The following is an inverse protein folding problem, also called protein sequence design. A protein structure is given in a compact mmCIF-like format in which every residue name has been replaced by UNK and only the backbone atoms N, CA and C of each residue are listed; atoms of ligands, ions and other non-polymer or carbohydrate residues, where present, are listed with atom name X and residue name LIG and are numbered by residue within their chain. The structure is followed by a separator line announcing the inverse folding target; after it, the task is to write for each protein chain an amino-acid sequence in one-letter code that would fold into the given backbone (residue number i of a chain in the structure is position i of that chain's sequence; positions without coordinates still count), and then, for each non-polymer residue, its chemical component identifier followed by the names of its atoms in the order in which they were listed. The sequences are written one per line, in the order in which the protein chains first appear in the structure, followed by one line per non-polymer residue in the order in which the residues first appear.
data_IF_436127144067
#
_entry.id   IF_436127144067
#
_cell.length_a   1.000
_cell.length_b   1.000
_cell.length_c   1.000
_cell.angle_alpha   90.00
_cell.angle_beta   90.00
_cell.angle_gamma   90.00
#
_symmetry.space_group_name_H-M   'P 1'
#
loop_
_entity.id
_entity.type
_entity.pdbx_description
1 polymer ?
#
# COMPACT_ATOMS: atom_id res chain seq x y z
N UNK A 1 -21.60 -9.52 -32.75
CA UNK A 1 -21.61 -9.65 -34.81
C UNK A 1 -20.30 -9.76 -34.74
N UNK A 2 -20.02 -11.18 -35.29
CA UNK A 2 -19.13 -12.14 -35.82
C UNK A 2 -17.73 -11.22 -36.64
N UNK A 3 -16.78 -10.82 -36.19
CA UNK A 3 -15.13 -10.38 -36.52
C UNK A 3 -15.24 -10.74 -38.64
N UNK A 4 -15.63 -11.92 -39.06
CA UNK A 4 -15.80 -12.34 -40.14
C UNK A 4 -16.44 -11.47 -41.16
N UNK A 5 -17.83 -11.47 -40.56
CA UNK A 5 -19.08 -10.94 -41.50
C UNK A 5 -18.12 -9.61 -41.51
N UNK A 6 -18.16 -8.86 -40.63
CA UNK A 6 -17.28 -7.19 -40.65
C UNK A 6 -16.44 -6.85 -41.29
N UNK A 7 -15.22 -8.06 -41.61
CA UNK A 7 -14.09 -7.90 -42.38
C UNK A 7 -14.61 -8.53 -43.89
N UNK A 8 -15.89 -9.14 -44.34
CA UNK A 8 -16.03 -9.58 -45.80
C UNK A 8 -17.07 -8.62 -45.83
N UNK A 9 -17.78 -7.95 -45.09
CA UNK A 9 -18.34 -6.67 -46.06
C UNK A 9 -17.42 -5.47 -45.77
N UNK A 10 -16.27 -4.95 -45.30
CA UNK A 10 -15.55 -3.75 -45.50
C UNK A 10 -14.88 -4.44 -46.94
N UNK A 11 -14.31 -5.47 -47.19
CA UNK A 11 -13.69 -5.76 -48.47
C UNK A 11 -14.74 -5.82 -49.56
N UNK A 12 -16.30 -5.92 -48.90
CA UNK A 12 -17.05 -5.89 -50.52
C UNK A 12 -16.84 -4.51 -50.58
N UNK A 13 -17.38 -3.51 -49.51
CA UNK A 13 -17.52 -2.12 -49.84
C UNK A 13 -16.02 -1.27 -50.65
N UNK A 14 -15.02 -1.63 -50.13
CA UNK A 14 -13.80 -1.32 -50.88
C UNK A 14 -13.49 -1.89 -52.33
N UNK A 15 -14.07 -2.88 -52.56
CA UNK A 15 -14.04 -3.58 -53.94
C UNK A 15 -14.82 -2.82 -55.04
N UNK A 16 -16.39 -3.12 -54.51
CA UNK A 16 -17.04 -2.48 -54.97
C UNK A 16 -17.06 -0.92 -55.26
N UNK A 17 -16.52 0.29 -54.58
CA UNK A 17 -16.14 1.28 -54.73
C UNK A 17 -15.01 1.37 -55.85
N UNK A 18 -14.26 1.16 -55.61
CA UNK A 18 -13.25 0.51 -56.51
C UNK A 18 -13.18 0.24 -57.95
N UNK A 19 -14.17 -0.65 -58.34
CA UNK A 19 -14.87 -1.62 -59.20
C UNK A 19 -15.49 -0.32 -60.38
N UNK A 20 -16.55 0.48 -59.26
CA UNK A 20 -17.16 1.54 -59.37
C UNK A 20 -16.77 2.63 -60.24
N UNK A 21 -15.65 3.15 -59.44
CA UNK A 21 -14.70 4.31 -59.90
C UNK A 21 -13.73 3.67 -61.35
N UNK A 22 -13.41 2.31 -61.30
CA UNK A 22 -13.33 2.03 -62.79
C UNK A 22 -14.34 1.84 -63.81
N UNK A 23 -15.41 1.70 -63.55
CA UNK A 23 -16.48 1.86 -64.57
C UNK A 23 -16.87 3.11 -64.93
N UNK A 24 -16.94 3.86 -64.08
CA UNK A 24 -17.06 5.52 -64.33
C UNK A 24 -15.86 6.15 -64.99
N UNK A 25 -14.94 5.77 -64.55
CA UNK A 25 -13.04 6.26 -65.53
C UNK A 25 -13.77 5.58 -67.45
N UNK A 26 -13.94 4.45 -67.51
CA UNK A 26 -13.94 3.78 -68.92
C UNK A 26 -14.79 4.08 -69.58
N UNK A 27 -16.91 4.56 -68.73
CA UNK A 27 -17.72 4.91 -69.28
C UNK A 27 -17.39 6.48 -69.93
N UNK A 28 -17.19 7.25 -68.77
CA UNK A 28 -17.11 8.63 -68.94
C UNK A 28 -15.93 9.04 -70.06
N UNK A 29 -14.88 8.47 -69.82
CA UNK A 29 -13.26 9.16 -70.51
C UNK A 29 -13.15 10.30 -69.74
N UNK A 30 -12.11 11.01 -70.12
CA UNK A 30 -11.68 12.17 -69.88
C UNK A 30 -10.61 12.32 -68.75
N UNK A 31 -10.07 12.87 -68.44
CA UNK A 31 -8.44 13.75 -67.51
C UNK A 31 -9.36 13.46 -65.99
N UNK A 32 -10.48 14.24 -65.86
CA UNK A 32 -11.21 13.88 -63.93
C UNK A 32 -10.96 12.82 -64.06
N UNK A 33 -11.78 11.43 -64.69
CA UNK A 33 -12.52 10.43 -64.26
C UNK A 33 -11.11 9.90 -63.99
N UNK A 34 -10.16 9.69 -65.10
CA UNK A 34 -8.83 8.87 -64.66
C UNK A 34 -8.67 9.05 -63.65
N UNK A 35 -8.32 10.54 -63.04
CA UNK A 35 -7.46 11.58 -62.40
C UNK A 35 -8.07 10.66 -60.72
N UNK A 36 -9.40 11.05 -60.65
CA UNK A 36 -9.95 9.80 -59.05
C UNK A 36 -9.90 8.71 -59.53
N UNK A 37 -9.86 7.94 -60.05
CA UNK A 37 -9.77 6.30 -60.03
C UNK A 37 -7.79 6.29 -59.59
N UNK A 38 -7.32 6.80 -60.05
CA UNK A 38 -5.80 6.68 -60.19
C UNK A 38 -5.00 7.43 -58.59
N UNK A 39 -6.43 8.29 -57.96
CA UNK A 39 -6.34 8.67 -57.00
C UNK A 39 -6.67 7.84 -56.20
N UNK A 40 -7.71 7.30 -56.42
CA UNK A 40 -8.09 5.96 -55.23
C UNK A 40 -7.29 4.82 -55.30
N UNK A 41 -6.52 4.67 -56.64
CA UNK A 41 -5.86 3.62 -56.57
C UNK A 41 -4.93 3.09 -55.01
N UNK A 42 -3.79 4.05 -54.68
CA UNK A 42 -3.37 3.75 -53.34
C UNK A 42 -4.07 3.71 -52.42
N UNK A 43 -5.02 4.21 -52.36
CA UNK A 43 -6.34 4.10 -51.19
C UNK A 43 -5.97 2.69 -50.91
N UNK A 44 -6.36 2.27 -51.84
CA UNK A 44 -7.39 1.25 -52.32
C UNK A 44 -6.32 0.13 -51.77
N UNK A 45 -5.34 0.15 -52.46
CA UNK A 45 -4.10 -1.01 -52.32
C UNK A 45 -3.26 -0.68 -50.61
N UNK A 46 -3.74 0.43 -49.86
CA UNK A 46 -3.21 0.42 -48.67
C UNK A 46 -4.57 0.14 -47.69
N UNK A 47 -5.68 0.13 -48.08
CA UNK A 47 -6.86 -0.73 -47.59
C UNK A 47 -6.72 -2.26 -47.48
N UNK A 48 -6.61 -2.61 -48.59
CA UNK A 48 -6.85 -4.31 -48.43
C UNK A 48 -5.09 -4.31 -48.09
N UNK A 49 -4.09 -3.96 -48.19
CA UNK A 49 -3.20 -4.67 -47.40
C UNK A 49 -3.46 -4.74 -46.01
N UNK A 50 -3.96 -3.38 -45.27
CA UNK A 50 -3.87 -3.32 -44.32
C UNK A 50 -4.81 -4.03 -43.32
N UNK A 51 -5.95 -4.71 -44.30
CA UNK A 51 -7.22 -5.14 -44.20
C UNK A 51 -6.77 -7.08 -44.07
N UNK A 52 -6.01 -7.27 -44.39
CA UNK A 52 -5.37 -8.42 -44.32
C UNK A 52 -3.58 -8.61 -43.20
N UNK A 53 -3.32 -7.56 -43.07
CA UNK A 53 -1.96 -7.38 -42.34
C UNK A 53 -2.25 -8.06 -40.97
N UNK A 54 -1.26 -8.75 -40.52
CA UNK A 54 -1.52 -9.72 -39.19
C UNK A 54 -0.70 -8.59 -38.15
N UNK A 55 -1.78 -7.77 -37.34
CA UNK A 55 -1.65 -7.31 -36.57
C UNK A 55 -1.01 -7.89 -35.29
N UNK A 56 -2.03 -9.30 -34.63
CA UNK A 56 -1.68 -10.29 -33.89
C UNK A 56 -0.69 -11.36 -33.71
N UNK A 57 0.18 -10.94 -34.78
CA UNK A 57 1.36 -11.43 -34.89
C UNK A 57 2.60 -10.59 -34.31
N UNK A 58 2.68 -9.48 -34.00
CA UNK A 58 3.27 -8.80 -33.29
C UNK A 58 3.97 -9.26 -31.86
N UNK A 59 4.99 -8.69 -31.45
CA UNK A 59 5.78 -8.98 -30.45
C UNK A 59 5.92 -7.94 -29.84
N UNK A 60 5.14 -7.36 -28.73
CA UNK A 60 4.66 -6.48 -27.78
C UNK A 60 5.18 -7.05 -25.94
N UNK A 61 6.27 -5.84 -25.55
CA UNK A 61 6.99 -6.03 -24.54
C UNK A 61 6.82 -5.09 -23.61
N UNK A 62 6.13 -5.09 -22.60
CA UNK A 62 6.04 -3.90 -21.57
C UNK A 62 7.40 -4.20 -20.26
N UNK A 63 8.48 -3.46 -20.14
CA UNK A 63 9.10 -2.95 -18.73
C UNK A 63 8.93 -2.15 -17.78
N UNK A 64 8.61 -1.94 -16.88
CA UNK A 64 9.00 -1.15 -15.48
C UNK A 64 10.10 -0.54 -15.83
N UNK A 65 10.12 0.94 -15.16
CA UNK A 65 11.32 1.07 -14.52
C UNK A 65 12.29 1.01 -13.50
N UNK A 66 11.27 0.07 -12.71
CA UNK A 66 11.04 -0.39 -11.16
C UNK A 66 9.85 -1.47 -11.07
N UNK A 67 9.81 -2.45 -10.41
CA UNK A 67 9.17 -3.29 -9.90
C UNK A 67 8.83 -3.26 -8.73
N UNK A 68 9.39 -2.87 -7.67
CA UNK A 68 9.47 -2.44 -6.21
C UNK A 68 9.25 -1.18 -6.07
N UNK A 69 8.15 -0.33 -5.51
CA UNK A 69 8.23 0.95 -5.52
C UNK A 69 7.60 1.80 -3.82
N UNK A 70 7.64 2.73 -3.65
CA UNK A 70 6.86 3.70 -2.34
C UNK A 70 6.11 4.08 -2.91
N UNK A 71 4.61 4.32 -2.30
CA UNK A 71 3.16 5.01 -2.22
C UNK A 71 3.98 6.15 -2.47
N UNK A 72 2.98 6.73 -4.12
CA UNK A 72 3.46 8.43 -4.10
C UNK A 72 4.35 8.10 -5.41
N UNK A 73 5.33 6.97 -5.59
CA UNK A 73 6.53 7.35 -6.56
C UNK A 73 5.94 7.36 -7.81
N UNK A 74 6.13 7.85 -8.39
CA UNK A 74 6.11 7.65 -10.08
C UNK A 74 7.09 6.63 -11.13
N UNK A 75 6.68 6.02 -11.57
CA UNK A 75 7.33 5.03 -12.50
C UNK A 75 6.68 5.38 -14.04
N UNK A 76 8.15 4.80 -14.68
CA UNK A 76 8.28 5.22 -15.99
C UNK A 76 7.67 3.75 -16.67
N UNK A 77 6.71 3.11 -17.57
CA UNK A 77 6.63 2.49 -18.16
C UNK A 77 7.19 2.69 -19.62
N UNK A 78 7.95 1.53 -20.05
CA UNK A 78 8.33 1.66 -21.38
C UNK A 78 8.20 0.40 -22.06
N UNK A 79 6.81 0.80 -23.20
CA UNK A 79 6.53 -0.51 -24.00
C UNK A 79 7.67 -0.33 -25.69
N UNK A 80 7.81 -1.44 -25.82
CA UNK A 80 8.10 -1.94 -26.93
C UNK A 80 7.60 -3.11 -27.66
N UNK A 81 7.75 -2.39 -29.10
CA UNK A 81 6.64 -3.34 -30.08
C UNK A 81 7.53 -3.54 -31.39
N UNK A 82 7.53 -4.83 -31.44
CA UNK A 82 8.51 -5.23 -33.01
C UNK A 82 7.33 -5.95 -33.80
N UNK A 83 7.40 -5.27 -34.87
CA UNK A 83 5.96 -5.78 -35.75
C UNK A 83 6.90 -6.80 -36.79
N UNK A 84 5.92 -8.15 -36.91
CA UNK A 84 6.99 -8.78 -38.32
C UNK A 84 6.91 -8.36 -39.54
N UNK A 85 5.94 -7.79 -40.17
CA UNK A 85 6.32 -6.69 -41.76
C UNK A 85 6.06 -6.26 -40.99
N UNK A 86 6.98 -4.82 -41.72
CA UNK A 86 6.95 -3.45 -41.74
C UNK A 86 6.22 -3.04 -42.88
N UNK A 87 4.99 -2.98 -42.82
CA UNK A 87 3.96 -1.76 -43.40
C UNK A 87 3.76 -0.50 -43.26
N UNK A 88 3.63 0.12 -44.28
CA UNK A 88 3.25 1.85 -44.14
C UNK A 88 1.86 2.13 -43.35
N UNK A 89 2.14 1.59 -41.90
CA UNK A 89 0.66 2.31 -41.07
C UNK A 89 0.88 3.79 -40.51
N UNK A 90 0.07 4.15 -40.97
CA UNK A 90 -0.52 5.65 -41.00
C UNK A 90 -0.41 6.44 -39.26
N UNK A 91 -1.40 5.44 -38.24
CA UNK A 91 -1.63 5.42 -36.68
C UNK A 91 -1.66 4.37 -36.31
N UNK A 92 -1.17 4.48 -35.24
CA UNK A 92 -0.98 3.45 -34.17
C UNK A 92 -1.37 4.19 -32.80
N UNK A 93 -2.63 3.82 -32.14
CA UNK A 93 -3.00 4.62 -30.53
C UNK A 93 -2.99 3.16 -30.28
N UNK A 94 -2.08 3.20 -28.79
CA UNK A 94 -1.72 2.35 -27.82
C UNK A 94 -2.26 2.73 -26.70
N UNK A 95 -3.20 2.23 -25.91
CA UNK A 95 -4.23 1.97 -24.89
C UNK A 95 -3.54 1.00 -23.65
N UNK A 96 -2.68 1.34 -22.75
CA UNK A 96 -2.78 0.64 -21.75
C UNK A 96 -3.99 -0.12 -20.85
N UNK A 97 -4.17 -1.12 -20.89
CA UNK A 97 -5.45 -1.34 -19.84
C UNK A 97 -4.97 -1.51 -18.58
N UNK A 98 -5.35 -0.40 -17.91
CA UNK A 98 -4.45 0.20 -16.16
C UNK A 98 -5.26 -0.56 -15.67
N UNK A 99 -4.88 -1.61 -14.21
CA UNK A 99 -5.72 -2.12 -12.99
C UNK A 99 -6.54 -0.72 -12.25
N UNK A 100 -7.93 -0.92 -11.84
CA UNK A 100 -8.22 -0.06 -11.23
C UNK A 100 -8.23 -0.04 -9.89
N UNK A 101 -6.84 -0.78 -9.21
CA UNK A 101 -5.94 -0.49 -7.71
C UNK A 101 -5.48 0.87 -8.37
N UNK A 102 -4.71 1.59 -9.57
CA UNK A 102 -3.86 2.97 -9.84
C UNK A 102 -5.13 3.58 -10.27
N UNK A 103 -5.76 3.56 -9.97
CA UNK A 103 -6.98 4.97 -10.35
C UNK A 103 -7.23 5.71 -8.87
N UNK A 104 -6.55 5.08 -7.64
CA UNK A 104 -6.42 5.51 -6.51
C UNK A 104 -5.10 6.68 -6.40
N UNK A 105 -5.09 7.55 -6.21
CA UNK A 105 -3.73 8.75 -6.38
C UNK A 105 -3.26 8.85 -4.56
N UNK A 106 -2.15 8.18 -4.75
CA UNK A 106 -1.33 8.79 -3.07
C UNK A 106 -0.01 10.10 -3.57
N UNK A 107 -0.55 11.28 -2.95
CA UNK A 107 0.58 12.29 -2.99
C UNK A 107 1.29 12.68 -1.94
N UNK A 108 1.29 11.04 -1.33
CA UNK A 108 2.44 10.96 0.40
C UNK A 108 1.55 11.65 1.78
N UNK A 109 1.67 12.26 1.88
CA UNK A 109 1.29 13.19 3.37
C UNK A 109 0.07 13.98 2.73
N UNK A 110 0.00 14.90 1.67
CA UNK A 110 -0.77 15.52 1.19
C UNK A 110 -2.41 14.92 1.04
N UNK A 111 -2.64 13.34 0.61
CA UNK A 111 -3.36 12.97 0.91
C UNK A 111 -4.94 12.95 1.97
N UNK A 112 -4.14 13.07 2.88
CA UNK A 112 -4.57 13.40 4.08
C UNK A 112 -5.21 14.82 4.36
N UNK A 113 -5.23 15.64 3.47
CA UNK A 113 -5.97 17.03 3.74
C UNK A 113 -7.56 16.47 2.64
N UNK A 114 -7.50 15.25 2.07
CA UNK A 114 -8.80 14.66 1.87
C UNK A 114 -9.56 14.00 2.86
N UNK A 115 -8.93 13.65 3.43
CA UNK A 115 -9.40 12.50 4.90
C UNK A 115 -10.99 12.39 5.01
N UNK A 116 -11.52 13.77 4.65
CA UNK A 116 -13.20 14.06 4.96
C UNK A 116 -13.89 13.70 3.08
N UNK A 117 -13.19 13.37 2.68
CA UNK A 117 -13.71 13.70 0.89
C UNK A 117 -12.80 12.65 0.15
N UNK A 118 -12.56 11.51 0.78
CA UNK A 118 -11.51 10.65 0.07
C UNK A 118 -11.96 10.11 -1.59
N UNK A 119 -12.76 10.49 -2.02
CA UNK A 119 -13.60 10.90 -3.47
C UNK A 119 -12.31 11.47 -4.03
N UNK A 120 -11.89 12.64 -4.53
CA UNK A 120 -10.91 13.52 -4.93
C UNK A 120 -9.99 13.04 -4.81
N UNK A 121 -10.00 11.93 -4.67
CA UNK A 121 -8.36 11.24 -4.75
C UNK A 121 -8.10 9.78 -5.84
N UNK A 122 -9.74 9.70 -6.17
CA UNK A 122 -10.07 8.43 -7.63
C UNK A 122 -9.94 9.43 -9.48
N UNK A 123 -9.06 9.31 -9.75
CA UNK A 123 -9.03 9.59 -11.10
C UNK A 123 -9.19 8.47 -11.91
N UNK A 124 -9.80 8.66 -12.65
CA UNK A 124 -9.55 7.47 -14.00
C UNK A 124 -8.42 7.78 -15.16
N UNK A 125 -7.49 6.99 -14.74
CA UNK A 125 -6.16 7.29 -15.61
C UNK A 125 -6.33 6.26 -16.94
N UNK A 126 -6.13 7.06 -18.12
CA UNK A 126 -5.90 6.32 -19.09
C UNK A 126 -5.10 6.75 -19.65
N UNK A 127 -3.76 5.59 -19.97
CA UNK A 127 -2.62 5.76 -20.97
C UNK A 127 -2.79 5.64 -22.03
N UNK A 128 -3.08 6.61 -22.99
CA UNK A 128 -3.35 6.25 -24.58
C UNK A 128 -1.85 7.56 -24.92
N UNK A 129 -1.64 6.92 -26.02
CA UNK A 129 -0.37 7.53 -26.92
C UNK A 129 -0.97 7.06 -28.72
N UNK A 130 -0.72 8.15 -29.62
CA UNK A 130 -0.65 8.04 -30.94
C UNK A 130 0.24 8.09 -31.62
N UNK A 131 0.93 7.44 -32.53
CA UNK A 131 1.87 7.24 -33.09
C UNK A 131 2.34 6.99 -34.67
N UNK A 132 2.70 7.10 -35.45
CA UNK A 132 2.87 7.55 -36.93
C UNK A 132 4.14 6.16 -37.17
N UNK A 133 3.94 5.00 -37.30
CA UNK A 133 5.12 4.40 -37.49
C UNK A 133 5.52 4.41 -39.15
N UNK A 134 4.93 4.25 -39.33
CA UNK A 134 5.18 4.26 -41.25
C UNK A 134 5.84 3.25 -41.51
N UNK A 135 6.64 3.09 -42.41
CA UNK A 135 7.66 1.88 -42.16
C UNK A 135 8.42 1.24 -41.15
N UNK A 136 8.99 1.79 -40.02
CA UNK A 136 9.60 1.71 -39.05
C UNK A 136 8.93 0.34 -38.29
N UNK A 137 9.96 -0.98 -38.17
CA UNK A 137 9.79 -2.06 -37.85
C UNK A 137 9.52 -2.10 -36.10
N UNK A 138 10.49 -1.16 -35.77
CA UNK A 138 10.45 -1.32 -34.33
C UNK A 138 9.84 0.27 -33.75
N UNK A 139 8.88 0.04 -32.30
CA UNK A 139 8.65 1.21 -31.82
C UNK A 139 9.03 0.89 -30.04
N UNK A 140 9.30 2.16 -29.96
CA UNK A 140 9.35 2.41 -28.38
C UNK A 140 8.64 3.56 -28.05
N UNK A 141 8.21 3.36 -26.96
CA UNK A 141 7.10 4.20 -26.08
C UNK A 141 7.37 3.77 -24.86
N UNK A 142 7.17 5.83 -23.88
CA UNK A 142 7.36 5.56 -22.79
C UNK A 142 6.38 6.47 -22.05
N UNK A 143 5.72 5.80 -20.98
CA UNK A 143 4.73 6.77 -20.40
C UNK A 143 4.69 6.81 -19.15
N UNK A 144 4.50 7.31 -17.97
CA UNK A 144 5.13 7.86 -16.87
C UNK A 144 2.99 7.33 -15.65
N UNK A 145 3.69 6.67 -14.93
CA UNK A 145 2.50 6.85 -14.20
C UNK A 145 3.19 7.41 -12.58
N UNK A 146 2.11 8.48 -12.30
CA UNK A 146 2.36 9.07 -11.00
C UNK A 146 1.62 9.16 -10.02
N UNK A 147 1.96 9.56 -8.82
CA UNK A 147 1.35 8.91 -7.60
C UNK A 147 0.85 7.49 -7.43
N UNK A 148 1.77 6.72 -7.10
CA UNK A 148 1.42 5.78 -7.47
C UNK A 148 0.96 4.82 -5.89
N UNK A 149 -0.49 4.55 -5.51
CA UNK A 149 -1.19 3.71 -4.71
C UNK A 149 -0.29 3.14 -4.14
N UNK A 150 -0.04 2.61 -2.58
CA UNK A 150 -0.25 1.55 -2.12
C UNK A 150 -0.72 0.22 -2.64
N UNK A 151 -0.08 -1.20 -2.75
CA UNK A 151 -0.58 -2.08 -3.07
C UNK A 151 -0.03 -3.15 -4.12
N UNK A 152 -0.46 -3.96 -5.05
CA UNK A 152 0.08 -5.06 -6.12
C UNK A 152 -1.09 -4.30 -7.38
N UNK A 153 -0.41 -4.24 -7.92
CA UNK A 153 -0.98 -3.76 -9.14
C UNK A 153 -0.29 -4.38 -10.57
N UNK A 154 -1.77 -5.46 -11.07
CA UNK A 154 -1.21 -6.27 -11.59
C UNK A 154 -1.68 -5.75 -13.40
N UNK A 155 -0.62 -5.39 -13.72
CA UNK A 155 -1.12 -5.10 -15.32
C UNK A 155 -1.48 -6.59 -16.57
N UNK A 156 -2.71 -6.19 -16.93
CA UNK A 156 -2.77 -7.30 -17.91
C UNK A 156 -2.46 -7.33 -19.24
N UNK A 157 -2.83 -6.31 -19.83
CA UNK A 157 -2.73 -6.03 -21.65
C UNK A 157 -3.09 -5.16 -22.14
N UNK A 158 -2.13 -4.90 -23.29
CA UNK A 158 -2.23 -3.67 -24.25
C UNK A 158 -3.10 -3.56 -24.97
N UNK A 159 -4.03 -2.65 -25.33
CA UNK A 159 -5.00 -2.68 -26.64
C UNK A 159 -3.80 -1.86 -28.04
N UNK A 160 -3.83 -2.30 -28.92
CA UNK A 160 -3.44 -1.42 -30.16
C UNK A 160 -4.31 -1.74 -31.17
N UNK A 161 -4.78 0.08 -31.74
CA UNK A 161 -5.51 0.39 -32.71
C UNK A 161 -5.12 0.91 -33.69
N UNK A 162 -5.11 0.39 -35.35
CA UNK A 162 -4.29 1.39 -36.34
C UNK A 162 -5.46 1.55 -37.33
N UNK A 163 -5.66 1.99 -38.32
CA UNK A 163 -6.07 2.17 -39.05
C UNK A 163 -5.92 3.02 -40.21
N UNK A 164 -6.81 3.04 -41.68
CA UNK A 164 -6.54 4.20 -42.76
C UNK A 164 -6.93 5.17 -42.89
N UNK A 165 -6.29 6.02 -43.35
CA UNK A 165 -6.59 7.06 -43.32
C UNK A 165 -8.05 7.95 -43.84
N UNK A 166 -8.61 7.17 -44.26
CA UNK A 166 -10.12 7.32 -44.87
C UNK A 166 -10.95 6.44 -43.73
N UNK A 167 -10.59 5.61 -43.12
CA UNK A 167 -11.50 5.38 -41.89
C UNK A 167 -12.02 3.91 -42.24
N UNK A 168 -11.90 2.98 -43.50
CA UNK A 168 -12.72 1.79 -44.16
C UNK A 168 -12.01 1.03 -43.04
N UNK A 169 -10.75 0.93 -43.06
CA UNK A 169 -10.28 0.04 -42.32
C UNK A 169 -9.85 0.07 -40.80
N UNK A 170 -10.48 0.01 -39.86
CA UNK A 170 -10.02 -0.47 -38.42
C UNK A 170 -9.36 -1.56 -37.86
N UNK A 171 -8.49 -1.61 -37.78
CA UNK A 171 -7.70 -2.77 -36.33
C UNK A 171 -7.78 -2.52 -35.41
N UNK A 172 -7.85 -4.04 -34.55
CA UNK A 172 -7.90 -3.55 -32.73
C UNK A 172 -7.23 -5.32 -32.63
N UNK A 173 -6.28 -5.10 -31.88
CA UNK A 173 -5.18 -6.02 -31.39
C UNK A 173 -5.19 -6.13 -29.57
N UNK A 174 -5.74 -6.85 -28.78
CA UNK A 174 -5.52 -6.59 -27.15
C UNK A 174 -4.18 -8.09 -27.18
N UNK A 175 -3.46 -7.36 -26.75
CA UNK A 175 -2.16 -8.44 -26.17
C UNK A 175 -1.92 -8.15 -24.70
N UNK A 176 -1.91 -9.98 -24.68
CA UNK A 176 -1.84 -10.17 -23.32
C UNK A 176 -0.76 -10.38 -23.09
N UNK A 177 -0.16 -9.24 -22.18
CA UNK A 177 1.71 -8.67 -21.79
C UNK A 177 1.24 -8.64 -20.01
N UNK A 178 1.01 -9.59 -19.08
CA UNK A 178 1.35 -9.63 -18.01
C UNK A 178 2.41 -9.18 -17.41
N UNK A 179 2.13 -8.40 -16.28
CA UNK A 179 3.61 -8.11 -15.04
C UNK A 179 2.54 -7.00 -13.66
N UNK A 180 3.57 -7.02 -13.02
CA UNK A 180 3.21 -6.71 -11.68
C UNK A 180 4.25 -5.78 -11.52
N UNK A 181 3.64 -4.71 -10.68
CA UNK A 181 4.45 -3.35 -10.00
C UNK A 181 4.20 -3.80 -8.46
N UNK A 182 4.74 -3.66 -7.57
CA UNK A 182 4.26 -3.43 -6.03
C UNK A 182 4.77 -2.42 -5.19
N UNK A 183 3.35 -1.58 -4.73
CA UNK A 183 4.00 -0.27 -4.24
C UNK A 183 3.87 -0.87 -2.56
N UNK A 184 5.33 -0.51 -1.92
CA UNK A 184 5.06 -0.34 -0.51
C UNK A 184 4.49 0.87 0.28
N UNK A 185 3.94 0.40 1.73
CA UNK A 185 3.40 1.80 2.08
C UNK A 185 4.70 2.47 2.62
N UNK A 186 4.24 3.93 2.50
CA UNK A 186 5.28 4.94 3.34
C UNK A 186 5.44 4.98 4.66
N UNK A 187 6.92 5.31 4.96
CA UNK A 187 7.91 4.91 6.34
C UNK A 187 7.30 6.58 6.26
N UNK A 188 6.65 7.50 7.89
CA UNK A 188 6.35 8.36 8.42
C UNK A 188 7.55 8.41 9.45
N UNK A 189 8.63 9.70 9.74
CA UNK A 189 8.64 9.80 10.78
C UNK A 189 7.74 10.22 11.81
N UNK A 190 8.44 9.61 12.91
CA UNK A 190 7.57 9.41 14.24
C UNK A 190 8.34 10.04 15.37
N UNK A 191 7.59 10.82 16.13
CA UNK A 191 8.45 11.59 17.40
C UNK A 191 7.93 10.57 18.57
N UNK A 192 8.37 9.48 19.22
CA UNK A 192 7.95 9.64 20.76
C UNK A 192 8.09 10.42 21.71
N UNK A 193 7.38 10.92 22.38
CA UNK A 193 7.65 11.92 23.25
C UNK A 193 8.37 11.49 24.53
N UNK A 194 8.21 10.14 24.89
CA UNK A 194 9.32 9.63 25.69
C UNK A 194 9.84 8.42 25.52
N UNK A 195 10.80 7.68 25.87
CA UNK A 195 11.89 6.53 25.43
C UNK A 195 10.71 5.40 26.31
N UNK A 196 10.24 4.81 25.61
CA UNK A 196 9.89 3.05 26.33
C UNK A 196 10.49 2.57 27.67
N UNK A 197 12.06 2.89 27.83
CA UNK A 197 13.30 3.14 28.77
C UNK A 197 12.54 3.56 29.86
N UNK A 198 12.06 4.82 29.41
CA UNK A 198 11.45 5.44 30.59
C UNK A 198 10.87 4.90 31.65
N UNK A 199 9.99 3.95 31.25
CA UNK A 199 8.83 3.21 31.45
C UNK A 199 9.28 1.90 32.90
N UNK A 200 10.69 1.91 32.33
CA UNK A 200 11.51 0.48 32.78
C UNK A 200 11.93 1.48 34.49
N UNK A 201 12.14 2.58 34.40
CA UNK A 201 12.77 3.28 35.74
C UNK A 201 11.72 4.47 36.83
N UNK A 202 10.91 4.54 35.97
CA UNK A 202 9.58 5.59 36.43
C UNK A 202 8.55 5.38 37.22
N UNK A 203 7.68 4.24 36.76
CA UNK A 203 6.01 3.79 36.93
C UNK A 203 5.67 3.09 38.12
N UNK A 204 6.29 3.48 39.40
CA UNK A 204 5.70 2.88 40.34
C UNK A 204 5.11 4.41 41.58
N UNK A 205 4.13 4.63 40.75
CA UNK A 205 3.15 5.40 41.71
C UNK A 205 2.13 4.37 42.20
N UNK A 206 2.38 4.26 43.17
CA UNK A 206 1.28 3.63 44.53
C UNK A 206 0.29 2.72 44.16
N UNK A 207 0.42 1.32 44.70
CA UNK A 207 -0.70 0.42 45.36
C UNK A 207 -0.62 -0.86 44.14
N UNK A 208 0.45 -1.68 44.03
CA UNK A 208 0.38 -2.98 43.94
C UNK A 208 1.95 -3.96 44.43
N UNK A 209 1.29 -4.17 45.46
CA UNK A 209 2.25 -4.86 46.41
C UNK A 209 3.02 -6.26 45.98
N UNK A 210 2.72 -6.15 44.90
CA UNK A 210 3.27 -7.82 44.21
C UNK A 210 3.60 -7.78 42.97
N UNK A 211 4.99 -7.16 43.38
CA UNK A 211 6.00 -7.24 42.54
C UNK A 211 6.58 -8.48 43.51
N UNK A 212 6.76 -9.91 42.59
CA UNK A 212 7.66 -10.72 42.78
C UNK A 212 8.76 -10.73 42.26
N UNK A 213 9.48 -9.69 43.24
CA UNK A 213 11.10 -9.60 42.59
C UNK A 213 11.72 -10.94 41.47
N UNK A 214 12.05 -10.87 40.61
CA UNK A 214 12.84 -11.56 39.86
C UNK A 214 14.42 -11.63 40.21
N UNK A 215 14.49 -11.07 42.00
CA UNK A 215 16.04 -11.38 42.12
C UNK A 215 16.97 -12.42 41.68
N UNK A 216 17.47 -12.65 40.37
CA UNK A 216 18.52 -13.79 40.15
C UNK A 216 19.68 -13.40 40.29
N UNK A 217 20.59 -13.29 41.11
CA UNK A 217 21.29 -13.42 41.36
C UNK A 217 22.78 -13.67 40.41
N UNK A 218 23.25 -12.87 39.60
CA UNK A 218 24.15 -13.14 38.61
C UNK A 218 25.59 -12.93 38.87
N UNK A 219 25.98 -12.18 39.83
CA UNK A 219 27.22 -11.83 39.78
C UNK A 219 27.05 -11.42 41.43
N UNK A 220 28.34 -11.08 41.99
CA UNK A 220 28.99 -10.71 43.28
C UNK A 220 30.16 -9.37 43.12
N UNK A 221 29.43 -8.39 44.00
CA UNK A 221 30.62 -7.32 43.73
C UNK A 221 30.68 -6.81 45.01
N UNK A 222 31.72 -5.45 45.38
CA UNK A 222 32.27 -5.34 46.74
C UNK A 222 30.85 -4.28 46.84
N UNK A 223 30.62 -4.27 48.27
CA UNK A 223 29.18 -3.28 48.58
C UNK A 223 30.41 -1.96 48.05
N UNK A 224 28.86 -1.27 47.88
CA UNK A 224 29.45 0.21 47.82
C UNK A 224 28.50 0.87 48.64
N UNK A 225 28.92 2.20 49.02
CA UNK A 225 27.94 3.40 50.11
C UNK A 225 26.97 3.52 49.50
N UNK A 226 25.57 3.55 49.77
CA UNK A 226 24.16 3.33 48.57
C UNK A 226 23.98 1.84 48.57
N UNK A 227 24.43 1.27 48.44
CA UNK A 227 23.57 -0.27 48.07
C UNK A 227 23.00 -0.90 49.89
N UNK A 228 21.28 -1.15 49.25
CA UNK A 228 20.66 -2.19 50.54
C UNK A 228 21.48 -2.77 51.27
N UNK A 229 21.07 -2.95 52.64
CA UNK A 229 21.40 -3.97 53.48
C UNK A 229 21.24 -5.30 53.05
N UNK A 230 19.88 -5.30 52.38
CA UNK A 230 18.97 -6.27 52.30
C UNK A 230 19.89 -7.68 50.99
N UNK A 231 20.55 -6.85 50.61
CA UNK A 231 21.72 -7.25 49.26
C UNK A 231 22.68 -7.75 49.12
N UNK A 232 22.94 -7.91 50.73
CA UNK A 232 24.67 -8.28 51.18
C UNK A 232 24.78 -9.98 51.27
N UNK A 233 25.75 -10.32 50.39
CA UNK A 233 25.89 -11.70 50.50
C UNK A 233 26.80 -12.18 51.55
N UNK A 234 25.86 -12.42 52.81
CA UNK A 234 26.77 -12.50 54.57
C UNK A 234 27.91 -13.94 53.78
N UNK A 235 27.29 -14.91 53.48
CA UNK A 235 28.43 -16.21 52.98
C UNK A 235 29.74 -15.70 51.98
N UNK A 236 29.52 -14.75 51.53
CA UNK A 236 30.69 -14.42 50.22
C UNK A 236 31.58 -13.41 51.29
N UNK A 237 30.45 -12.24 51.96
CA UNK A 237 31.41 -11.87 52.52
C UNK A 237 32.23 -12.49 53.86
N UNK A 238 31.90 -13.63 54.59
CA UNK A 238 32.64 -13.87 55.34
C UNK A 238 33.75 -14.48 54.91
N UNK A 239 33.55 -14.95 53.45
CA UNK A 239 34.70 -16.01 53.00
C UNK A 239 35.70 -15.12 52.59
N UNK A 240 35.33 -13.85 51.91
CA UNK A 240 36.50 -12.56 51.40
C UNK A 240 37.33 -11.49 52.74
N UNK A 241 36.31 -11.65 53.60
CA UNK A 241 36.47 -10.64 54.48
C UNK A 241 36.37 -9.07 54.16
N UNK A 242 35.52 -9.07 53.33
CA UNK A 242 35.47 -7.90 52.88
C UNK A 242 33.59 -7.49 52.36
N UNK A 243 32.92 -6.59 52.45
CA UNK A 243 31.15 -6.88 52.28
C UNK A 243 31.43 -6.54 51.23
N UNK A 244 30.24 -7.63 50.59
CA UNK A 244 30.23 -8.19 49.03
C UNK A 244 28.75 -8.05 48.65
N UNK A 245 27.83 -7.60 47.75
CA UNK A 245 26.56 -7.29 47.73
C UNK A 245 26.36 -8.23 46.28
N UNK A 246 25.27 -8.86 46.33
CA UNK A 246 24.61 -9.65 45.19
C UNK A 246 24.21 -8.60 43.66
N UNK A 247 25.10 -8.81 42.67
CA UNK A 247 25.10 -8.19 41.72
C UNK A 247 23.52 -8.99 41.10
N UNK A 248 22.39 -8.27 40.56
CA UNK A 248 21.00 -8.70 39.92
C UNK A 248 21.22 -8.25 38.41
N UNK A 249 20.98 -9.00 37.30
CA UNK A 249 20.89 -8.61 36.28
C UNK A 249 19.48 -8.02 36.01
N UNK A 250 19.31 -6.61 35.21
CA UNK A 250 18.37 -5.83 35.05
C UNK A 250 18.27 -6.34 33.53
N UNK A 251 17.46 -7.75 33.57
CA UNK A 251 16.53 -8.54 32.34
C UNK A 251 15.47 -7.74 32.42
N UNK A 252 15.42 -6.13 32.11
CA UNK A 252 13.41 -5.97 31.93
C UNK A 252 13.39 -4.90 30.66
N UNK A 253 13.93 -6.13 29.34
CA UNK A 253 13.43 -4.90 28.12
C UNK A 253 11.14 -5.20 28.29
N UNK A 254 10.81 -4.48 28.21
CA UNK A 254 9.78 -4.05 28.28
C UNK A 254 9.15 -4.81 26.86
N UNK A 255 8.62 -5.74 26.29
CA UNK A 255 7.63 -6.08 25.31
C UNK A 255 6.84 -4.78 24.69
N UNK A 256 6.82 -4.48 23.64
CA UNK A 256 6.24 -3.64 23.07
C UNK A 256 4.95 -4.53 22.13
N UNK A 257 4.11 -3.92 21.92
CA UNK A 257 2.88 -5.03 20.67
C UNK A 257 2.26 -4.12 20.10
N UNK A 258 2.83 -3.79 18.63
CA UNK A 258 1.51 -2.70 17.79
C UNK A 258 0.44 -3.85 17.64
N UNK A 259 -0.83 -3.46 17.40
CA UNK A 259 -1.86 -3.91 17.49
C UNK A 259 -2.37 -3.11 15.59
N UNK A 260 -2.58 -3.15 14.39
CA UNK A 260 -3.74 -2.68 13.82
C UNK A 260 -4.48 -3.56 13.78
N UNK A 261 -5.51 -2.93 13.86
CA UNK A 261 -7.46 -2.79 13.17
C UNK A 261 -7.45 -3.06 11.74
N UNK A 262 -7.72 -4.11 11.45
CA UNK A 262 -7.63 -4.42 9.71
C UNK A 262 -9.21 -5.22 9.49
N UNK A 263 -9.98 -4.90 10.42
CA UNK A 263 -11.86 -5.15 10.63
C UNK A 263 -12.07 -4.61 9.25
N UNK A 264 -13.38 -4.34 8.66
CA UNK A 264 -14.06 -3.83 7.77
C UNK A 264 -15.36 -3.44 8.85
N UNK A 265 -15.29 -2.52 8.40
CA UNK A 265 -16.56 -1.70 8.72
C UNK A 265 -17.28 -0.55 7.78
N UNK A 266 -18.56 -0.58 7.71
CA UNK A 266 -19.77 -0.35 7.06
C UNK A 266 -19.16 1.32 6.88
N UNK A 267 -18.84 1.76 5.56
CA UNK A 267 -18.80 3.00 5.43
C UNK A 267 -16.95 3.91 6.40
N UNK A 268 -16.33 2.62 6.18
CA UNK A 268 -14.73 2.84 6.24
C UNK A 268 -14.06 3.70 5.29
N UNK A 269 -13.63 4.32 6.27
CA UNK A 269 -12.35 5.36 5.43
C UNK A 269 -11.33 4.94 4.77
N UNK A 270 -11.34 4.79 3.89
CA UNK A 270 -10.22 4.31 3.35
C UNK A 270 -8.74 4.33 3.39
N UNK A 271 -8.92 6.01 3.38
CA UNK A 271 -8.11 6.94 3.67
C UNK A 271 -7.16 6.63 4.92
N UNK A 272 -8.44 6.97 5.76
CA UNK A 272 -8.23 6.80 7.46
C UNK A 272 -7.51 5.50 7.43
N UNK A 273 -7.21 4.21 7.25
CA UNK A 273 -6.90 2.90 7.22
C UNK A 273 -5.49 3.14 6.76
N UNK A 274 -5.20 3.59 5.25
CA UNK A 274 -3.69 4.14 4.65
C UNK A 274 -3.11 4.44 5.43
N UNK A 275 -3.53 5.93 6.59
CA UNK A 275 -3.07 6.10 7.12
C UNK A 275 -2.41 5.11 9.04
N UNK A 276 -3.47 4.49 8.95
CA UNK A 276 -3.36 3.91 10.17
C UNK A 276 -1.97 2.43 9.35
N UNK A 277 -2.44 2.45 8.45
CA UNK A 277 -1.18 1.20 8.07
C UNK A 277 0.36 1.98 7.71
N UNK A 278 0.34 2.82 7.64
CA UNK A 278 1.61 4.04 7.94
C UNK A 278 1.94 4.38 8.84
N UNK A 279 1.13 4.17 9.96
CA UNK A 279 1.69 4.86 11.74
C UNK A 279 1.76 3.49 12.22
N UNK A 280 1.31 2.31 11.57
CA UNK A 280 1.78 0.62 12.42
C UNK A 280 2.85 0.72 11.80
N UNK A 281 3.35 1.01 10.78
CA UNK A 281 4.73 0.43 9.92
C UNK A 281 5.61 1.62 10.21
N UNK A 282 5.73 2.75 10.95
CA UNK A 282 6.85 3.36 11.30
C UNK A 282 6.61 3.85 12.78
N UNK A 283 5.69 3.11 13.61
CA UNK A 283 5.77 2.73 15.20
C UNK A 283 6.72 1.73 14.89
N UNK A 284 6.50 0.71 14.28
CA UNK A 284 6.79 -0.55 14.62
C UNK A 284 8.74 -0.38 14.10
N UNK A 285 8.78 0.45 13.14
CA UNK A 285 10.52 1.33 13.03
C UNK A 285 11.33 1.90 13.65
N UNK A 286 10.10 2.60 14.47
CA UNK A 286 10.83 3.63 15.77
C UNK A 286 11.30 2.70 16.58
N UNK A 287 10.05 1.82 17.27
CA UNK A 287 10.27 0.57 18.23
C UNK A 287 11.35 -0.31 18.29
N UNK A 288 11.93 -0.43 16.56
CA UNK A 288 12.90 -0.94 16.35
C UNK A 288 14.15 -0.23 16.70
N UNK A 289 14.20 0.61 16.44
CA UNK A 289 15.71 1.55 16.23
C UNK A 289 15.70 2.03 17.84
N UNK A 290 14.55 1.87 19.59
CA UNK A 290 14.51 1.66 20.85
C UNK A 290 15.10 0.61 20.98
N UNK A 291 15.28 -0.63 20.62
CA UNK A 291 16.15 -2.17 20.71
C UNK A 291 14.91 -2.47 21.45
N UNK A 292 13.66 -2.13 21.39
CA UNK A 292 12.72 -3.04 22.16
C UNK A 292 11.91 -4.19 21.47
N UNK A 293 11.66 -5.45 22.52
CA UNK A 293 11.42 -6.81 21.80
C UNK A 293 9.74 -6.33 21.47
N UNK A 294 9.82 -6.04 19.90
CA UNK A 294 8.17 -5.90 20.27
C UNK A 294 8.22 -6.97 18.86
N UNK A 295 6.77 -6.73 19.10
CA UNK A 295 6.06 -7.57 18.18
C UNK A 295 4.75 -7.03 17.23
N UNK A 296 3.99 -7.36 15.89
CA UNK A 296 3.20 -6.55 15.24
C UNK A 296 1.57 -7.90 15.30
N UNK A 297 0.82 -7.38 15.43
CA UNK A 297 -0.71 -7.46 15.21
C UNK A 297 -1.28 -7.10 14.61
N UNK A 298 -1.38 -7.59 12.96
CA UNK A 298 -2.73 -7.35 11.99
C UNK A 298 -4.08 -8.14 12.63
N UNK A 299 -5.34 -7.40 13.01
CA UNK A 299 -6.52 -8.19 13.22
C UNK A 299 -7.52 -7.87 12.04
N UNK A 300 -7.70 -9.26 10.67
CA UNK A 300 -8.57 -8.65 10.03
C UNK A 300 -9.18 -9.67 10.42
N UNK A 301 -9.66 -10.23 8.79
CA UNK A 301 -10.52 -11.43 8.95
C UNK A 301 -9.55 -13.07 9.28
N UNK A 302 -8.59 -12.95 8.93
CA UNK A 302 -7.33 -13.52 9.65
C UNK A 302 -6.32 -12.59 10.71
N UNK A 303 -6.19 -13.57 11.77
CA UNK A 303 -4.70 -12.59 12.43
C UNK A 303 -3.80 -12.88 12.06
N UNK A 304 -2.55 -11.91 11.44
CA UNK A 304 -1.21 -12.02 11.97
C UNK A 304 -0.97 -11.47 12.57
N UNK A 305 0.53 -12.41 12.80
CA UNK A 305 1.84 -12.39 13.87
C UNK A 305 3.01 -12.55 13.08
N UNK A 306 3.94 -11.09 13.23
CA UNK A 306 5.19 -10.84 13.49
C UNK A 306 5.45 -10.57 14.13
N UNK A 307 7.06 -11.00 14.90
CA UNK A 307 7.93 -10.53 15.61
C UNK A 307 9.18 -9.82 15.35
N UNK A 308 9.82 -9.06 15.61
CA UNK A 308 10.67 -8.11 15.58
C UNK A 308 12.01 -8.60 16.20
N UNK A 309 12.67 -9.96 16.94
CA UNK A 309 13.38 -10.32 17.61
C UNK A 309 14.44 -10.62 16.81
N UNK A 310 14.75 -10.87 15.54
CA UNK A 310 16.31 -11.29 15.32
C UNK A 310 16.08 -11.72 13.66
N UNK A 311 15.14 -11.23 13.02
CA UNK A 311 15.28 -12.05 11.47
C UNK A 311 14.87 -10.43 10.18
N UNK A 312 16.41 -10.30 9.53
CA UNK A 312 15.90 -9.41 8.32
C UNK A 312 14.10 -9.78 7.68
N UNK A 313 14.19 -11.36 7.32
CA UNK A 313 13.68 -11.74 6.77
C UNK A 313 11.51 -11.45 7.33
N UNK A 314 11.92 -11.05 8.59
CA UNK A 314 10.62 -10.87 9.47
C UNK A 314 10.09 -9.62 9.03
N UNK A 315 11.17 -8.81 8.37
CA UNK A 315 10.64 -7.27 8.54
C UNK A 315 10.19 -7.11 6.59
N UNK A 316 10.77 -8.24 5.97
CA UNK A 316 10.03 -8.25 4.53
C UNK A 316 8.98 -8.48 4.14
N UNK A 317 8.56 -10.03 5.03
CA UNK A 317 7.25 -10.33 5.61
C UNK A 317 6.15 -9.47 5.77
N UNK A 318 6.91 -8.53 7.10
CA UNK A 318 5.52 -7.39 7.63
C UNK A 318 4.96 -6.60 6.57
N UNK A 319 6.44 -6.43 5.84
CA UNK A 319 5.95 -5.21 4.67
C UNK A 319 5.64 -5.62 3.37
N UNK A 320 5.39 -6.76 3.13
CA UNK A 320 4.40 -7.94 2.23
C UNK A 320 3.01 -7.79 2.72
N UNK A 321 2.97 -8.37 4.14
CA UNK A 321 1.54 -8.26 4.46
C UNK A 321 0.81 -6.68 4.21
N UNK A 322 1.76 -5.70 4.85
CA UNK A 322 1.06 -3.88 5.33
C UNK A 322 0.47 -3.43 3.66
N UNK A 323 1.48 -4.71 2.27
CA UNK A 323 1.26 -3.64 1.27
C UNK A 323 -0.07 -4.44 0.68
N UNK A 324 -0.17 -6.18 1.18
CA UNK A 324 -1.47 -6.37 0.99
C UNK A 324 -2.79 -6.21 1.23
N UNK A 325 -2.53 -5.53 2.64
CA UNK A 325 -3.30 -5.59 4.00
C UNK A 325 -4.57 -4.70 3.25
N UNK A 326 -5.67 -4.82 3.31
CA UNK A 326 -7.32 -3.93 3.13
C UNK A 326 -7.95 -4.49 4.04
N UNK A 327 -8.87 -3.62 4.89
CA UNK A 327 -9.76 -3.79 5.63
C UNK A 327 -11.01 -5.06 5.24
N UNK A 328 -11.24 -6.16 5.70
CA UNK A 328 -11.65 -7.15 6.07
C UNK A 328 -12.18 -7.78 6.69
N UNK A 329 -13.13 -8.52 7.04
CA UNK A 329 -13.93 -9.51 8.23
C UNK A 329 -15.05 -8.51 8.92
N UNK A 330 -15.80 -8.95 9.26
CA UNK A 330 -17.11 -8.25 9.45
C UNK A 330 -17.36 -8.42 11.05
N UNK A 331 -16.36 -9.10 11.34
CA UNK A 331 -16.31 -9.53 12.69
C UNK A 331 -15.70 -8.18 13.71
N UNK A 332 -16.12 -8.41 15.24
CA UNK A 332 -16.15 -6.80 16.00
C UNK A 332 -14.47 -6.44 16.31
N UNK A 333 -13.55 -5.91 15.77
CA UNK A 333 -12.35 -5.65 16.36
C UNK A 333 -12.01 -5.89 17.90
N UNK A 334 -13.01 -5.59 18.29
CA UNK A 334 -13.24 -5.44 20.19
C UNK A 334 -13.33 -6.61 20.59
N UNK A 335 -13.81 -7.75 19.98
CA UNK A 335 -13.91 -8.88 20.51
C UNK A 335 -12.71 -9.93 19.84
N UNK A 336 -12.20 -9.50 19.06
CA UNK A 336 -10.82 -10.40 18.40
C UNK A 336 -9.46 -10.35 18.97
N UNK A 337 -9.74 -8.45 19.13
CA UNK A 337 -8.43 -8.14 20.44
C UNK A 337 -8.88 -8.67 21.80
N UNK A 338 -9.69 -8.75 21.82
CA UNK A 338 -9.54 -9.62 23.83
C UNK A 338 -9.34 -11.16 23.70
N UNK A 339 -9.91 -11.66 22.40
CA UNK A 339 -9.34 -13.38 22.14
C UNK A 339 -7.31 -13.03 22.30
N UNK A 340 -7.17 -12.41 21.40
CA UNK A 340 -5.92 -11.90 21.46
C UNK A 340 -5.04 -11.70 22.52
N UNK A 341 -5.34 -10.48 23.53
CA UNK A 341 -4.99 -10.06 24.80
C UNK A 341 -4.41 -11.38 25.84
N UNK A 342 -5.15 -12.69 25.35
CA UNK A 342 -5.02 -13.80 26.25
C UNK A 342 -3.91 -14.18 25.93
N UNK A 343 -3.17 -13.94 25.43
CA UNK A 343 -2.18 -14.55 24.77
C UNK A 343 -0.59 -13.76 24.51
N UNK A 344 -0.84 -12.35 24.87
CA UNK A 344 0.04 -11.60 25.19
C UNK A 344 0.55 -11.49 26.64
N UNK A 345 2.11 -11.13 26.72
CA UNK A 345 2.61 -11.10 27.98
C UNK A 345 2.01 -9.99 28.88
N UNK A 346 2.11 -10.97 29.99
CA UNK A 346 1.47 -9.58 31.00
C UNK A 346 2.52 -8.59 31.50
N UNK A 347 1.94 -7.37 31.87
CA UNK A 347 3.36 -6.04 31.96
C UNK A 347 3.75 -5.49 30.33
N UNK A 348 2.74 -5.78 29.03
CA UNK A 348 3.65 -5.24 27.93
C UNK A 348 2.77 -3.70 27.78
N UNK A 349 3.56 -2.98 26.80
CA UNK A 349 3.23 -1.82 26.32
C UNK A 349 2.38 -2.49 25.19
N UNK A 350 0.74 -2.21 25.10
CA UNK A 350 0.12 -1.83 23.81
C UNK A 350 -0.15 -0.98 23.46
N UNK A 351 0.10 -0.91 22.22
CA UNK A 351 -0.31 0.07 21.17
C UNK A 351 -1.26 0.06 19.67
N UNK A 352 -2.40 0.06 20.14
CA UNK A 352 -3.52 -0.28 19.09
C UNK A 352 -3.72 1.12 18.40
N UNK A 353 -3.71 0.88 17.12
CA UNK A 353 -4.09 1.52 15.63
C UNK A 353 -4.95 1.24 15.04
N UNK A 354 -6.45 2.06 15.28
CA UNK A 354 -7.87 1.83 15.03
C UNK A 354 -8.51 2.90 14.21
N UNK A 355 -9.49 3.03 13.16
CA UNK A 355 -10.20 3.60 12.86
C UNK A 355 -11.74 4.01 12.85
N UNK A 356 -11.65 3.19 14.08
CA UNK A 356 -13.40 3.12 14.71
C UNK A 356 -13.19 2.58 15.99
N UNK A 357 -14.22 3.61 16.76
CA UNK A 357 -13.95 3.23 18.03
C UNK A 357 -15.77 2.78 18.23
N UNK A 358 -15.70 1.45 19.28
CA UNK A 358 -17.16 1.03 19.97
C UNK A 358 -16.70 0.51 21.15
N UNK A 359 -18.03 0.73 22.16
CA UNK A 359 -18.34 0.06 23.31
C UNK A 359 -17.69 -0.85 23.44
N UNK A 360 -17.42 -2.20 22.67
CA UNK A 360 -17.14 -3.22 22.50
C UNK A 360 -15.66 -3.27 22.55
N UNK A 361 -14.99 -2.54 22.03
CA UNK A 361 -13.38 -2.02 22.15
C UNK A 361 -13.12 -1.20 23.08
N UNK A 362 -13.85 -0.29 23.81
CA UNK A 362 -13.53 0.60 24.61
C UNK A 362 -13.64 -0.55 26.13
N UNK A 363 -14.72 -1.53 26.33
CA UNK A 363 -14.67 -2.58 27.20
C UNK A 363 -13.24 -3.34 27.62
N UNK A 364 -12.45 -3.66 25.88
CA UNK A 364 -11.44 -4.48 25.83
C UNK A 364 -10.40 -3.68 26.06
N UNK A 365 -10.03 -2.27 25.89
CA UNK A 365 -9.16 -1.95 26.16
C UNK A 365 -9.03 -1.74 27.54
N UNK A 366 -10.22 -1.36 28.38
CA UNK A 366 -10.41 -1.23 29.64
C UNK A 366 -9.52 -2.62 30.38
N UNK A 367 -10.04 -3.36 29.99
CA UNK A 367 -9.60 -4.84 30.54
C UNK A 367 -8.14 -5.06 29.87
N UNK A 368 -7.87 -4.69 28.95
CA UNK A 368 -6.13 -5.07 28.99
C UNK A 368 -5.37 -3.95 29.67
N UNK A 369 -5.88 -2.79 30.08
CA UNK A 369 -5.19 -1.66 30.64
C UNK A 369 -5.05 -2.28 32.23
N UNK A 370 -5.87 -2.97 32.75
CA UNK A 370 -5.76 -3.78 34.20
C UNK A 370 -4.31 -4.58 34.05
N UNK A 371 -4.11 -5.23 33.13
CA UNK A 371 -2.72 -6.34 32.90
C UNK A 371 -1.51 -5.80 31.78
N UNK A 372 -1.90 -4.67 31.11
CA UNK A 372 -0.32 -4.03 30.33
C UNK A 372 0.27 -2.95 31.54
N UNK A 373 1.39 -2.50 31.26
CA UNK A 373 2.11 -1.50 31.77
C UNK A 373 1.67 0.00 31.21
N UNK A 374 1.14 -0.35 29.70
CA UNK A 374 0.69 1.03 29.86
C UNK A 374 -0.05 0.47 27.78
N UNK A 375 -1.33 1.39 27.85
CA UNK A 375 -2.37 0.96 26.98
C UNK A 375 -2.42 2.47 26.09
N UNK A 376 -1.94 2.58 24.36
CA UNK A 376 -1.98 3.20 23.68
C UNK A 376 -2.71 3.56 22.58
N UNK A 377 -3.93 4.39 22.41
CA UNK A 377 -4.64 4.08 21.53
C UNK A 377 -4.93 5.24 20.34
N UNK A 378 -4.16 4.89 18.86
CA UNK A 378 -4.02 5.48 17.84
C UNK A 378 -5.47 5.61 17.43
N UNK A 379 -6.39 6.68 17.53
CA UNK A 379 -7.45 6.76 16.91
C UNK A 379 -7.20 7.33 15.56
N UNK A 380 -7.57 6.84 14.56
CA UNK A 380 -7.38 7.95 12.94
C UNK A 380 -8.68 7.97 12.28
N UNK A 381 -8.76 9.24 12.43
CA UNK A 381 -10.21 9.52 11.70
C UNK A 381 -10.01 11.09 11.24
N UNK A 382 -11.04 11.46 10.39
CA UNK A 382 -11.52 12.87 9.82
C UNK A 382 -12.07 13.67 10.96
N UNK A 383 -11.82 14.89 11.37
CA UNK A 383 -11.84 15.29 12.67
C UNK A 383 -13.35 15.70 12.32
N UNK A 384 -14.12 15.92 11.24
CA UNK A 384 -15.62 16.10 11.36
C UNK A 384 -16.22 15.23 11.01
N UNK A 385 -15.53 13.49 10.92
CA UNK A 385 -16.60 12.08 11.24
C UNK A 385 -16.43 11.90 12.34
N UNK A 386 -15.38 12.22 13.36
CA UNK A 386 -15.78 12.17 14.84
C UNK A 386 -17.09 12.50 15.20
N UNK A 387 -17.67 10.79 15.81
CA UNK A 387 -18.81 11.26 16.62
C UNK A 387 -19.23 11.69 17.64
N UNK A 388 -20.33 12.17 18.09
CA UNK A 388 -20.18 12.74 19.61
C UNK A 388 -20.28 11.08 20.77
N UNK A 389 -20.71 9.71 19.93
CA UNK A 389 -20.45 8.95 20.77
C UNK A 389 -19.25 8.54 20.76
N UNK A 390 -18.09 8.89 19.99
CA UNK A 390 -16.24 8.34 19.82
C UNK A 390 -16.16 9.37 20.71
N UNK A 391 -16.49 11.06 20.73
CA UNK A 391 -15.33 11.43 21.82
C UNK A 391 -15.80 11.24 23.17
N UNK A 392 -16.98 10.49 23.29
CA UNK A 392 -17.17 9.97 24.69
C UNK A 392 -16.75 9.05 25.42
N UNK A 393 -16.25 8.01 24.27
CA UNK A 393 -15.46 6.84 24.15
C UNK A 393 -13.73 7.33 24.80
N UNK A 394 -13.42 8.16 23.71
CA UNK A 394 -12.19 9.04 24.00
C UNK A 394 -12.21 9.42 25.65
N UNK A 395 -12.92 10.10 25.94
CA UNK A 395 -13.03 10.63 27.20
C UNK A 395 -12.62 9.39 28.54
N UNK A 396 -13.64 8.14 27.76
CA UNK A 396 -13.53 7.08 29.25
C UNK A 396 -12.27 6.33 29.32
N UNK A 397 -11.54 6.58 27.87
CA UNK A 397 -10.35 5.49 27.66
C UNK A 397 -9.42 6.22 28.50
N UNK A 398 -9.51 7.63 28.04
CA UNK A 398 -8.28 8.47 28.99
C UNK A 398 -8.24 8.28 30.45
N UNK A 399 -9.97 8.36 31.00
CA UNK A 399 -10.23 8.39 32.42
C UNK A 399 -9.92 6.99 33.09
N UNK A 400 -9.90 6.08 32.29
CA UNK A 400 -9.46 4.45 32.62
C UNK A 400 -7.90 4.09 32.41
N UNK A 401 -6.94 5.32 32.60
CA UNK A 401 -5.45 5.66 32.11
C UNK A 401 -4.83 4.79 30.85
N UNK A 402 -5.79 4.92 29.65
CA UNK A 402 -5.37 4.54 28.29
C UNK A 402 -5.07 5.99 27.97
N UNK A 403 -3.57 6.13 26.77
CA UNK A 403 -3.03 7.51 26.46
C UNK A 403 -4.07 7.20 24.81
N UNK A 404 -4.74 8.38 24.72
CA UNK A 404 -5.62 8.21 23.43
C UNK A 404 -5.35 9.30 22.63
N UNK A 405 -4.33 9.07 21.11
CA UNK A 405 -3.72 9.79 20.16
C UNK A 405 -5.03 9.76 19.21
N UNK A 406 -5.71 11.25 19.27
CA UNK A 406 -6.62 11.30 17.87
C UNK A 406 -5.48 11.74 16.63
N UNK A 407 -5.49 11.18 15.75
CA UNK A 407 -4.76 11.27 14.16
C UNK A 407 -5.64 12.29 13.25
N UNK A 408 -6.14 13.10 13.27
CA UNK A 408 -7.13 14.30 12.16
C UNK A 408 -6.44 14.02 10.98
N UNK A 409 -6.34 14.70 9.86
CA UNK A 409 -6.16 15.53 9.38
C UNK A 409 -4.74 16.63 9.33
N UNK A 410 -4.78 17.02 10.50
CA UNK A 410 -4.05 18.28 11.16
C UNK A 410 -2.62 18.02 11.13
N UNK A 411 -2.72 16.38 12.42
CA UNK A 411 -1.90 15.81 12.30
C UNK A 411 -1.21 14.94 11.21
N UNK A 412 -1.96 14.49 10.50
CA UNK A 412 -1.53 13.43 9.73
C UNK A 412 -0.42 14.53 8.28
N UNK A 413 -1.13 15.30 8.11
CA UNK A 413 -0.40 15.91 7.25
C UNK A 413 1.13 16.36 7.80
N UNK A 414 1.54 16.79 8.97
CA UNK A 414 2.78 16.81 9.59
C UNK A 414 4.05 16.44 9.35
N UNK A 415 4.99 16.57 8.90
CA UNK A 415 6.29 16.00 8.56
C UNK A 415 6.34 14.89 9.66
N UNK A 416 6.54 14.98 10.54
CA UNK A 416 6.37 14.28 12.18
C UNK A 416 5.22 14.00 12.58
N UNK A 417 5.06 12.88 13.07
CA UNK A 417 3.72 12.71 13.96
C UNK A 417 4.15 12.47 15.24
N UNK A 418 4.00 13.65 15.78
CA UNK A 418 4.12 13.20 17.57
C UNK A 418 3.39 12.38 17.92
N UNK A 419 3.48 11.06 18.55
CA UNK A 419 2.80 9.97 19.35
C UNK A 419 3.44 10.15 20.92
N UNK A 420 2.17 10.70 21.74
CA UNK A 420 2.75 10.74 23.16
C UNK A 420 2.35 9.15 23.82
N UNK A 421 3.22 8.37 24.19
CA UNK A 421 2.91 7.27 25.14
C UNK A 421 2.33 7.75 26.52
N UNK A 422 2.36 8.57 27.04
CA UNK A 422 1.92 9.67 28.26
C UNK A 422 0.35 10.44 28.50
#
# INVERSE_FOLDING_TARGET
MNRPIRFIGKLFFIIALFLSLFSFAMFQGGFVSWFLFFGYLPIFLLSVGLLLYPINKWQVTRTLSRYFAHSGDTITVRIRIKRSIPYPLYYCVFEEILPESLNKLDNRTEKYHYLDHPEKLKANRTMKQVVFPGFKRTLELAYQIEQVPRGEHHFQAIRIKTGDIVGFVKKEHIFQVADQLVAYPNQRLIKMTERISSFEQGSVSSNRLNLKNTNVATGIREYLPGDKFSWIDWKQTAKKNTMMTKEFEQEKSTDTVVVLDSCYYKGINLLAYEAAVEISLSMMEELKKQQSKTGFISIGKRTAYFSMQRDQGEKDLLMQHLTKDQPDGFASFGVKLREESLGMASGSIVMIVTTHLDDMLESTIKQISQRSKRVVVHFVQAAQSITEHEHHIVKQLRLSGAVVNVLSEQQLIQHTIEVSIV
#
